data_IF_384938573325
#
_entry.id   IF_384938573325
#
_cell.length_a   1.000
_cell.length_b   1.000
_cell.length_c   1.000
_cell.angle_alpha   90.00
_cell.angle_beta   90.00
_cell.angle_gamma   90.00
#
_symmetry.space_group_name_H-M   'P 1'
#
loop_
_entity.id
_entity.type
_entity.pdbx_description
1 polymer ?
#
# COMPACT_ATOMS: atom_id res chain seq x y z
N UNK A 1 8.64 -5.02 3.84
CA UNK A 1 7.78 -4.34 2.54
C UNK A 1 7.32 -2.98 3.21
N UNK A 2 7.69 -1.99 2.16
CA UNK A 2 7.11 -0.40 2.24
C UNK A 2 5.61 0.36 2.02
N UNK A 3 5.21 0.33 2.92
CA UNK A 3 3.28 1.00 2.82
C UNK A 3 3.42 1.99 3.01
N UNK A 4 2.47 2.70 2.02
CA UNK A 4 2.05 3.94 2.52
C UNK A 4 0.64 3.81 2.41
N UNK A 5 -0.28 4.57 3.44
CA UNK A 5 -1.41 4.52 3.91
C UNK A 5 -1.79 6.09 3.63
N UNK A 6 -3.25 6.23 3.31
CA UNK A 6 -4.10 7.48 3.45
C UNK A 6 -4.87 7.17 4.54
N UNK A 7 -5.73 8.24 4.99
CA UNK A 7 -7.07 8.06 6.13
C UNK A 7 -7.71 8.98 5.41
N UNK A 8 -8.79 8.53 5.23
CA UNK A 8 -9.71 9.24 4.22
C UNK A 8 -11.28 8.96 5.08
N UNK A 9 -11.95 10.00 4.64
CA UNK A 9 -13.52 10.54 5.65
C UNK A 9 -14.72 9.95 4.70
N UNK A 10 -15.63 10.49 4.83
CA UNK A 10 -16.68 10.65 4.06
C UNK A 10 -17.73 11.27 5.43
N UNK A 11 -18.73 12.17 5.06
CA UNK A 11 -19.78 12.61 5.61
C UNK A 11 -21.26 11.58 5.53
N UNK A 12 -20.79 11.10 4.65
CA UNK A 12 -22.37 10.05 4.45
C UNK A 12 -21.91 8.40 4.21
N UNK A 13 -21.77 7.52 5.74
CA UNK A 13 -21.55 6.44 5.12
C UNK A 13 -22.48 5.20 4.41
N UNK A 14 -23.92 5.44 4.11
CA UNK A 14 -24.27 4.89 3.27
C UNK A 14 -24.23 5.27 1.54
N UNK A 15 -24.14 6.38 1.68
CA UNK A 15 -23.55 6.39 0.12
C UNK A 15 -22.41 7.49 0.14
N UNK A 16 -21.48 6.95 0.14
CA UNK A 16 -19.83 7.33 0.40
C UNK A 16 -19.15 8.23 -0.42
N UNK A 17 -18.99 9.51 -0.83
CA UNK A 17 -18.08 9.87 -1.00
C UNK A 17 -16.97 10.31 0.04
N UNK A 18 -15.48 9.67 -0.31
CA UNK A 18 -14.10 9.06 0.31
C UNK A 18 -13.51 10.16 -0.24
N UNK A 19 -12.94 11.07 0.65
CA UNK A 19 -11.76 12.46 1.10
C UNK A 19 -10.71 11.96 1.57
N UNK A 20 -9.38 12.28 1.36
CA UNK A 20 -8.34 12.03 1.82
C UNK A 20 -8.38 13.16 2.75
N UNK A 21 -7.80 12.42 4.21
CA UNK A 21 -7.99 13.43 5.20
C UNK A 21 -6.77 13.82 6.15
N UNK A 22 -5.63 12.74 5.83
CA UNK A 22 -4.01 12.78 6.05
C UNK A 22 -3.75 11.26 5.48
N UNK A 23 -2.37 12.23 4.46
CA UNK A 23 -0.76 10.96 4.36
C UNK A 23 -0.02 10.58 4.92
N UNK A 24 0.06 9.26 5.23
CA UNK A 24 0.86 8.74 6.60
C UNK A 24 2.55 8.50 6.54
N UNK A 25 3.30 9.28 6.29
CA UNK A 25 4.77 9.24 5.98
C UNK A 25 4.98 7.49 5.99
N UNK A 26 6.20 7.59 4.85
CA UNK A 26 5.99 6.26 4.61
C UNK A 26 7.19 4.69 5.59
N UNK A 27 6.57 3.85 6.35
CA UNK A 27 7.34 3.61 6.82
C UNK A 27 8.28 2.39 6.19
N UNK A 28 9.53 2.46 6.28
CA UNK A 28 10.53 1.51 6.00
C UNK A 28 10.56 -0.07 5.94
N UNK A 29 9.80 -0.62 6.91
CA UNK A 29 9.88 -1.40 7.71
C UNK A 29 8.80 -2.07 8.50
N UNK A 30 7.61 -2.61 7.97
CA UNK A 30 6.40 -3.51 9.03
C UNK A 30 6.75 -4.68 8.73
N UNK A 31 5.99 -5.18 10.41
CA UNK A 31 6.20 -6.59 10.91
C UNK A 31 4.81 -7.33 10.55
N UNK A 32 4.42 -7.47 9.58
CA UNK A 32 2.81 -7.80 9.75
C UNK A 32 1.90 -7.66 8.19
N UNK A 33 1.31 -7.78 8.26
CA UNK A 33 0.40 -7.62 6.67
C UNK A 33 -0.33 -6.19 6.55
N UNK A 34 -0.55 -5.97 5.12
CA UNK A 34 -0.89 -4.43 4.68
C UNK A 34 -2.35 -4.09 5.68
N UNK A 35 -3.27 -5.20 5.86
CA UNK A 35 -4.60 -5.27 6.34
C UNK A 35 -4.26 -5.05 8.16
N UNK A 36 -3.29 -5.20 8.47
CA UNK A 36 -3.23 -5.41 9.82
C UNK A 36 -2.33 -3.78 10.11
N UNK A 37 -1.24 -3.69 9.17
CA UNK A 37 -0.72 -2.05 9.59
C UNK A 37 -1.83 -0.94 9.09
N UNK A 38 -2.92 -1.33 8.51
CA UNK A 38 -3.98 -0.38 8.21
C UNK A 38 -4.87 -0.13 9.12
N UNK A 39 -5.28 -1.72 9.61
CA UNK A 39 -5.71 -1.45 11.48
C UNK A 39 -4.99 -0.59 12.35
N UNK A 40 -3.50 -0.52 12.45
CA UNK A 40 -3.23 -0.15 13.45
C UNK A 40 -3.11 1.46 13.24
N UNK A 41 -2.75 1.48 12.32
CA UNK A 41 -3.16 3.30 11.72
C UNK A 41 -4.03 3.83 11.73
N UNK A 42 -5.16 3.10 11.45
CA UNK A 42 -6.68 3.70 11.63
C UNK A 42 -7.06 4.00 13.09
N UNK A 43 -6.88 2.77 14.20
CA UNK A 43 -6.53 2.65 15.45
C UNK A 43 -5.58 3.85 16.54
N UNK A 44 -4.51 3.65 15.95
CA UNK A 44 -3.83 5.19 16.27
C UNK A 44 -4.40 6.38 16.15
N UNK A 45 -4.64 6.47 14.43
CA UNK A 45 -5.37 8.14 14.74
C UNK A 45 -6.89 8.31 15.56
N UNK A 46 -7.44 7.48 15.22
CA UNK A 46 -8.83 7.42 16.20
C UNK A 46 -8.26 7.85 17.63
N UNK A 47 -7.45 7.20 17.87
CA UNK A 47 -7.35 7.42 19.37
C UNK A 47 -6.60 8.53 19.80
N UNK A 48 -5.70 9.22 18.94
CA UNK A 48 -5.04 10.84 18.85
C UNK A 48 -5.98 11.47 18.70
N UNK A 49 -7.04 11.44 17.50
CA UNK A 49 -8.15 12.31 17.81
C UNK A 49 -9.12 12.32 19.33
N UNK A 50 -9.59 11.12 19.28
CA UNK A 50 -10.44 11.09 20.92
C UNK A 50 -9.58 12.08 22.03
N UNK A 51 -8.31 11.45 21.82
CA UNK A 51 -7.30 12.46 23.30
C UNK A 51 -7.42 13.96 22.69
N UNK A 52 -7.79 14.48 21.73
CA UNK A 52 -7.64 15.78 21.72
C UNK A 52 -8.97 16.47 21.55
N UNK A 53 -10.11 15.55 21.49
CA UNK A 53 -11.31 16.39 21.58
C UNK A 53 -12.26 16.59 22.54
N UNK A 54 -12.25 18.05 22.77
CA UNK A 54 -13.04 18.67 23.72
C UNK A 54 -14.51 18.10 23.67
N UNK A 55 -14.93 16.96 24.32
CA UNK A 55 -16.51 16.65 23.39
C UNK A 55 -16.42 15.09 23.71
N UNK A 56 -17.87 14.27 23.27
CA UNK A 56 -17.50 12.99 22.88
C UNK A 56 -16.91 12.71 21.28
N UNK A 57 -16.01 12.03 21.25
CA UNK A 57 -15.62 11.77 20.23
C UNK A 57 -16.60 11.37 19.00
N UNK A 58 -16.08 11.62 17.61
CA UNK A 58 -16.75 11.78 16.24
C UNK A 58 -17.37 10.26 16.35
N UNK A 59 -18.62 9.80 15.90
CA UNK A 59 -19.00 8.23 15.78
C UNK A 59 -17.84 7.77 14.64
N UNK A 60 -17.29 6.25 14.53
CA UNK A 60 -16.72 5.85 13.34
C UNK A 60 -17.55 5.05 12.60
N UNK A 61 -18.36 4.91 13.28
CA UNK A 61 -19.22 4.03 12.51
C UNK A 61 -20.95 4.40 12.28
N UNK A 62 -21.82 4.04 11.08
CA UNK A 62 -23.39 4.60 11.48
C UNK A 62 -23.85 3.20 11.94
N UNK A 63 -25.33 3.75 12.31
CA UNK A 63 -26.45 2.41 12.90
C UNK A 63 -26.22 1.50 12.19
N UNK A 64 -26.04 1.35 11.06
CA UNK A 64 -26.23 -0.06 10.09
C UNK A 64 -24.87 -0.98 9.98
N UNK A 65 -23.49 0.05 10.86
CA UNK A 65 -22.02 -0.66 11.15
C UNK A 65 -21.22 -0.57 9.84
N UNK A 66 -21.67 1.02 8.71
CA UNK A 66 -20.89 1.36 7.56
C UNK A 66 -19.60 2.34 8.23
N UNK A 67 -18.61 1.98 7.91
CA UNK A 67 -17.67 3.07 8.24
C UNK A 67 -17.91 4.81 7.77
N UNK A 68 -16.72 5.79 8.59
CA UNK A 68 -17.34 6.92 8.36
C UNK A 68 -15.65 7.07 8.18
N UNK A 69 -14.94 6.52 8.43
CA UNK A 69 -13.18 6.29 8.22
C UNK A 69 -12.50 4.71 7.70
N UNK A 70 -11.63 4.92 6.93
CA UNK A 70 -10.64 4.03 6.51
C UNK A 70 -9.51 4.74 5.99
N UNK A 71 -8.49 3.26 6.10
CA UNK A 71 -7.26 3.14 5.75
C UNK A 71 -7.21 2.67 4.33
N UNK A 72 -6.44 3.23 3.68
CA UNK A 72 -6.36 2.70 2.14
C UNK A 72 -4.53 2.57 2.57
N UNK A 73 -4.42 1.51 2.72
CA UNK A 73 -2.52 0.61 2.03
C UNK A 73 -2.57 0.88 0.60
N UNK A 74 -1.23 1.44 0.17
CA UNK A 74 -0.77 1.18 -0.98
C UNK A 74 0.78 0.51 -0.92
N UNK A 75 1.31 0.00 -1.93
CA UNK A 75 2.46 -0.59 -2.23
C UNK A 75 3.37 0.68 -3.01
N UNK A 76 4.43 1.88 -2.21
CA UNK A 76 4.71 2.50 -3.39
C UNK A 76 6.44 3.32 -2.96
N UNK A 77 7.01 3.05 -3.66
CA UNK A 77 8.55 4.14 -3.33
C UNK A 77 7.93 5.62 -3.62
N UNK A 78 7.16 6.49 -4.20
CA UNK A 78 7.12 7.23 -4.67
C UNK A 78 4.93 8.26 -3.86
N UNK A 79 5.41 8.96 -3.16
CA UNK A 79 4.10 9.60 -2.57
C UNK A 79 2.90 9.39 -3.44
N UNK A 80 3.16 10.21 -4.51
CA UNK A 80 2.23 10.58 -5.84
C UNK A 80 1.88 9.41 -6.19
N UNK A 81 2.09 8.09 -6.34
CA UNK A 81 1.55 7.12 -6.64
C UNK A 81 0.05 6.33 -6.26
N UNK A 82 -1.12 6.75 -7.09
CA UNK A 82 -2.22 5.99 -6.12
C UNK A 82 -2.63 4.80 -6.91
N UNK A 83 -2.19 4.45 -7.61
CA UNK A 83 -2.47 3.15 -8.39
C UNK A 83 -2.59 1.69 -7.75
N UNK A 84 -2.02 1.67 -6.73
CA UNK A 84 -1.80 0.40 -6.33
C UNK A 84 -1.92 0.11 -4.63
N UNK A 85 -3.10 0.03 -4.78
CA UNK A 85 -4.19 -0.35 -3.37
C UNK A 85 -4.12 -1.62 -3.65
N UNK A 86 -3.48 -2.00 -2.17
CA UNK A 86 -3.80 -3.31 -1.70
C UNK A 86 -4.68 -3.68 -0.73
N UNK A 87 -4.91 -3.10 0.29
CA UNK A 87 -5.90 -3.36 1.30
C UNK A 87 -6.60 -1.82 1.98
N UNK A 88 -7.86 -1.77 1.95
CA UNK A 88 -8.53 -0.61 2.93
C UNK A 88 -9.52 -1.43 3.63
N UNK A 89 -8.93 -0.58 4.97
CA UNK A 89 -9.68 -1.00 6.38
C UNK A 89 -10.42 -0.11 7.03
N UNK A 90 -11.50 -0.64 6.73
CA UNK A 90 -12.78 0.52 7.56
C UNK A 90 -12.90 0.90 8.98
N UNK A 91 -13.07 1.41 10.21
CA UNK A 91 -13.52 1.45 11.46
C UNK A 91 -14.42 0.84 11.66
N UNK A 92 -14.94 -0.35 10.79
CA UNK A 92 -15.92 -1.16 11.28
C UNK A 92 -15.56 -2.52 11.16
N UNK A 93 -13.66 -2.57 10.98
CA UNK A 93 -12.75 -4.01 10.69
C UNK A 93 -11.18 -3.71 11.83
N UNK A 94 -11.54 -2.65 12.80
CA UNK A 94 -10.48 -2.48 13.89
C UNK A 94 -10.35 -3.93 14.44
N UNK A 95 -10.96 -4.85 14.88
CA UNK A 95 -11.05 -6.00 15.45
C UNK A 95 -10.21 -7.03 14.71
N UNK A 96 -8.87 -7.62 15.64
CA UNK A 96 -7.56 -8.78 14.87
C UNK A 96 -8.75 -10.03 14.63
N UNK A 97 -8.55 -10.17 13.32
CA UNK A 97 -9.20 -11.22 12.52
C UNK A 97 -8.57 -12.41 13.04
N UNK A 98 -9.41 -13.87 12.87
CA UNK A 98 -8.61 -14.97 13.38
C UNK A 98 -7.47 -15.21 12.76
N UNK A 99 -6.50 -16.20 12.75
CA UNK A 99 -5.01 -16.24 12.55
C UNK A 99 -4.97 -16.92 11.13
N UNK A 100 -6.06 -17.47 10.96
CA UNK A 100 -6.66 -18.55 9.64
C UNK A 100 -6.41 -17.56 8.22
N UNK A 101 -7.21 -16.11 8.76
CA UNK A 101 -7.10 -15.07 7.71
C UNK A 101 -5.84 -14.74 7.45
N UNK A 102 -5.42 -13.97 8.75
CA UNK A 102 -4.29 -13.39 8.57
C UNK A 102 -2.95 -14.05 8.00
N UNK A 103 -2.91 -15.50 8.01
CA UNK A 103 -2.06 -16.30 7.07
C UNK A 103 -2.70 -15.68 5.64
N UNK A 104 -3.58 -15.74 5.20
CA UNK A 104 -4.43 -15.91 3.30
C UNK A 104 -4.17 -14.34 3.21
N UNK A 105 -3.73 -13.25 4.31
CA UNK A 105 -3.78 -11.81 3.60
C UNK A 105 -2.14 -11.98 3.43
N UNK A 106 -1.27 -12.91 4.22
CA UNK A 106 0.18 -12.58 4.27
C UNK A 106 0.95 -13.20 3.27
N UNK A 107 -0.16 -14.19 2.41
CA UNK A 107 -0.36 -14.97 1.11
C UNK A 107 -0.77 -13.95 -0.02
N UNK A 108 -1.91 -13.52 0.64
CA UNK A 108 -1.73 -12.15 -0.93
C UNK A 108 -1.43 -11.27 -1.31
N UNK A 109 -0.56 -10.27 0.08
CA UNK A 109 0.46 -9.24 0.32
C UNK A 109 1.63 -9.93 -0.64
N UNK A 110 2.59 -11.06 -0.51
CA UNK A 110 3.29 -11.55 -0.91
C UNK A 110 2.91 -11.09 -2.61
N UNK A 111 2.02 -12.14 -2.86
CA UNK A 111 0.95 -12.26 -4.64
C UNK A 111 0.80 -10.69 -5.23
N UNK A 112 1.20 -10.01 -4.26
CA UNK A 112 0.65 -8.40 -4.90
C UNK A 112 2.02 -7.61 -4.96
N UNK A 113 2.78 -7.54 -4.03
CA UNK A 113 4.17 -7.25 -3.99
C UNK A 113 5.32 -7.98 -5.29
N UNK A 114 4.73 -9.64 -5.49
CA UNK A 114 5.83 -9.56 -6.64
C UNK A 114 5.26 -9.42 -7.58
N UNK A 115 4.02 -9.06 -7.80
CA UNK A 115 3.39 -7.97 -8.92
C UNK A 115 3.68 -6.73 -9.46
N UNK A 116 4.08 -6.36 -8.02
CA UNK A 116 4.66 -4.70 -8.24
C UNK A 116 5.67 -4.38 -8.59
N UNK A 117 6.58 -5.53 -8.02
CA UNK A 117 8.42 -5.87 -8.19
C UNK A 117 8.27 -5.86 -9.95
N UNK A 118 7.49 -7.00 -9.93
CA UNK A 118 7.49 -7.11 -11.70
C UNK A 118 7.31 -6.28 -12.79
N UNK A 119 6.00 -5.41 -12.27
CA UNK A 119 5.55 -3.95 -13.27
C UNK A 119 7.26 -2.80 -12.94
N UNK A 120 7.46 -2.36 -12.20
CA UNK A 120 8.69 -1.81 -11.68
C UNK A 120 9.95 -1.95 -12.46
N UNK A 121 10.24 -3.50 -12.70
CA UNK A 121 11.11 -3.60 -13.92
C UNK A 121 11.05 -3.35 -15.01
N UNK A 122 9.53 -3.61 -15.61
CA UNK A 122 9.20 -3.55 -16.38
C UNK A 122 9.63 -2.05 -17.34
N UNK A 123 8.58 -1.11 -16.16
CA UNK A 123 9.07 0.69 -16.18
C UNK A 123 10.44 0.82 -16.03
N UNK A 124 11.10 0.72 -15.73
CA UNK A 124 12.47 1.16 -15.56
C UNK A 124 13.56 0.30 -16.58
N UNK A 125 13.13 -0.84 -17.33
CA UNK A 125 13.18 -1.57 -18.67
C UNK A 125 12.85 -0.26 -19.59
N UNK A 126 11.73 0.15 -19.44
CA UNK A 126 11.54 0.93 -20.46
C UNK A 126 12.19 2.45 -20.16
N UNK A 127 12.23 2.79 -19.28
CA UNK A 127 13.15 4.17 -18.78
C UNK A 127 14.72 3.97 -19.59
N UNK A 128 15.44 2.52 -19.10
CA UNK A 128 16.11 2.41 -19.64
C UNK A 128 16.39 2.66 -21.15
N UNK A 129 15.72 1.43 -22.08
CA UNK A 129 15.47 1.57 -23.39
C UNK A 129 15.39 3.11 -24.33
N UNK A 130 14.39 3.89 -23.36
CA UNK A 130 14.22 5.55 -23.82
C UNK A 130 15.39 6.34 -23.91
N UNK A 131 16.11 5.99 -22.67
CA UNK A 131 17.10 7.02 -22.20
C UNK A 131 18.73 6.48 -23.44
N UNK A 132 18.29 4.90 -23.73
CA UNK A 132 19.39 4.91 -24.13
C UNK A 132 19.33 5.22 -26.17
N UNK A 133 18.25 4.99 -26.22
CA UNK A 133 17.51 5.30 -27.87
C UNK A 133 18.07 6.98 -28.06
N UNK A 134 17.65 8.08 -26.98
CA UNK A 134 17.71 9.40 -27.22
C UNK A 134 19.28 9.12 -27.18
N UNK A 135 20.15 8.92 -26.56
CA UNK A 135 21.72 9.03 -26.60
C UNK A 135 22.74 7.98 -27.64
N UNK A 136 22.03 7.63 -28.72
CA UNK A 136 22.51 7.10 -30.10
C UNK A 136 23.22 5.80 -30.17
N UNK A 137 22.83 4.99 -28.51
CA UNK A 137 23.33 3.73 -28.86
C UNK A 137 23.13 3.01 -29.35
N UNK A 138 23.86 1.62 -30.18
CA UNK A 138 23.54 0.42 -31.15
C UNK A 138 23.19 -0.74 -30.38
N UNK A 139 22.32 -1.30 -30.60
CA UNK A 139 21.45 -2.42 -29.99
C UNK A 139 22.31 -3.27 -28.98
N UNK A 140 23.65 -3.30 -29.37
CA UNK A 140 25.02 -4.33 -28.34
C UNK A 140 25.17 -3.47 -27.03
N UNK A 141 25.16 -2.47 -27.53
CA UNK A 141 25.42 -1.61 -26.16
C UNK A 141 23.87 -1.13 -25.47
N UNK A 142 22.86 -0.93 -25.99
CA UNK A 142 21.84 -1.22 -25.22
C UNK A 142 21.46 -2.43 -24.37
N UNK A 143 21.72 -3.95 -24.91
CA UNK A 143 20.95 -5.04 -24.39
C UNK A 143 22.39 -5.46 -23.21
N UNK A 144 24.13 -4.40 -23.36
CA UNK A 144 24.24 -4.39 -22.26
C UNK A 144 23.94 -3.57 -20.92
N UNK A 145 23.58 -2.25 -20.98
CA UNK A 145 22.91 -1.58 -20.15
C UNK A 145 21.91 -1.98 -19.76
N UNK A 146 20.84 -2.60 -20.71
CA UNK A 146 19.44 -3.29 -20.33
C UNK A 146 20.12 -4.88 -19.25
N UNK A 147 21.15 -5.56 -19.44
CA UNK A 147 20.93 -6.55 -18.84
C UNK A 147 20.30 -6.66 -17.40
N UNK A 148 21.45 -5.85 -16.83
CA UNK A 148 21.12 -5.36 -15.40
C UNK A 148 19.70 -5.43 -14.50
N UNK A 149 19.19 -4.56 -15.33
CA UNK A 149 17.70 -4.18 -14.95
C UNK A 149 16.84 -5.61 -15.53
N UNK A 150 17.16 -6.64 -16.69
CA UNK A 150 16.24 -7.52 -16.70
C UNK A 150 16.70 -8.61 -15.90
N UNK A 151 17.87 -8.45 -15.18
CA UNK A 151 18.08 -9.82 -14.75
C UNK A 151 17.30 -9.55 -13.25
N UNK A 152 16.31 -10.74 -12.98
CA UNK A 152 15.09 -10.33 -12.12
C UNK A 152 15.96 -10.47 -10.48
N UNK A 153 15.23 -10.11 -9.58
CA UNK A 153 16.02 -9.58 -8.15
C UNK A 153 16.38 -11.66 -7.98
N UNK A 154 17.14 -11.83 -7.65
CA UNK A 154 17.70 -13.18 -7.01
C UNK A 154 16.32 -13.50 -5.72
N UNK A 155 15.43 -12.61 -5.27
CA UNK A 155 14.54 -12.67 -3.73
C UNK A 155 13.40 -13.31 -4.13
N UNK A 156 13.19 -14.07 -5.63
CA UNK A 156 12.42 -15.04 -5.74
C UNK A 156 12.72 -16.30 -5.41
N UNK A 157 14.33 -16.62 -5.64
CA UNK A 157 15.05 -18.14 -5.26
C UNK A 157 14.90 -18.23 -3.47
N UNK A 158 14.74 -17.40 -2.59
CA UNK A 158 15.43 -17.66 -1.57
C UNK A 158 13.62 -17.68 -0.44
N UNK A 159 12.73 -17.25 -1.08
CA UNK A 159 11.22 -17.44 0.01
C UNK A 159 10.87 -19.03 -0.49
N UNK A 160 11.32 -20.04 -0.98
CA UNK A 160 11.44 -21.20 -0.67
C UNK A 160 12.70 -21.97 0.23
N UNK A 161 12.43 -21.70 1.93
CA UNK A 161 12.95 -22.67 2.84
C UNK A 161 12.02 -22.58 3.90
#
# INVERSE_FOLDING_TARGET
MRFHATIEATDNAEDPMWYVVITVDDIEEYDGTSAQYGRDVLENWITDQASLAEGDPAPTTDEHGNPYLRVVVRFSDEPDEHDHRIAVVGSDELDTPPAELHAVDAARDAKLYARYLDRRADDQLEDALTAARKAGHGANDLARRAAPAVSRPIALRMMAS
#
